data_IF_868335864569
#
_entry.id   IF_868335864569
#
_cell.length_a   1.000
_cell.length_b   1.000
_cell.length_c   1.000
_cell.angle_alpha   90.00
_cell.angle_beta   90.00
_cell.angle_gamma   90.00
#
_symmetry.space_group_name_H-M   'P 1'
#
loop_
_entity.id
_entity.type
_entity.pdbx_description
1 polymer ?
#
# COMPACT_ATOMS: atom_id res chain seq x y z
N UNK A 1 15.37 9.46 18.59
CA UNK A 1 14.87 8.31 17.85
C UNK A 1 14.75 8.94 16.00
N UNK A 2 15.81 7.89 15.21
CA UNK A 2 15.75 7.89 13.51
C UNK A 2 14.65 8.02 13.09
N UNK A 3 13.65 8.61 12.63
CA UNK A 3 12.65 8.81 12.02
C UNK A 3 12.56 8.19 10.66
N UNK A 4 13.26 7.09 10.55
CA UNK A 4 13.38 6.04 9.22
C UNK A 4 12.37 5.49 9.30
N UNK A 5 11.99 5.83 7.13
CA UNK A 5 10.79 5.07 6.61
C UNK A 5 11.49 4.56 6.12
N UNK A 6 10.89 2.86 6.35
CA UNK A 6 11.19 1.37 4.92
C UNK A 6 10.09 1.35 3.78
N UNK A 7 10.03 1.26 2.69
CA UNK A 7 9.43 1.30 1.39
C UNK A 7 9.61 -0.11 0.87
N UNK A 8 8.67 -0.94 1.52
CA UNK A 8 8.24 -2.23 0.73
C UNK A 8 7.83 -2.71 -0.19
N UNK A 9 8.21 -2.88 -1.73
CA UNK A 9 7.93 -3.07 -2.86
C UNK A 9 7.32 -4.28 -3.10
N UNK A 10 6.66 -5.41 -3.42
CA UNK A 10 6.53 -6.61 -4.05
C UNK A 10 5.92 -7.08 -5.24
N UNK A 11 6.66 -7.69 -6.34
CA UNK A 11 6.10 -7.97 -7.24
C UNK A 11 6.65 -9.58 -7.95
N UNK A 12 5.48 -10.18 -8.61
CA UNK A 12 5.53 -11.49 -8.90
C UNK A 12 6.37 -11.47 -10.16
N UNK A 13 6.09 -10.93 -10.94
CA UNK A 13 6.33 -10.72 -12.39
C UNK A 13 6.95 -8.75 -12.50
N UNK A 14 8.02 -9.17 -13.61
CA UNK A 14 8.88 -8.25 -13.89
C UNK A 14 8.50 -7.48 -15.28
N UNK A 15 7.30 -6.37 -14.91
CA UNK A 15 6.05 -5.99 -16.30
C UNK A 15 6.67 -4.27 -15.98
N UNK A 16 6.07 -3.50 -17.10
CA UNK A 16 6.55 -2.02 -16.87
C UNK A 16 6.31 -1.54 -15.78
N UNK A 17 5.26 -1.81 -15.28
CA UNK A 17 5.01 -0.90 -14.00
C UNK A 17 5.91 -0.98 -13.17
N UNK A 18 6.52 -2.30 -13.14
CA UNK A 18 7.89 -2.45 -12.44
C UNK A 18 8.93 -1.41 -12.67
N UNK A 19 9.41 -2.11 -13.87
CA UNK A 19 10.31 -0.55 -14.43
C UNK A 19 9.69 0.55 -14.05
N UNK A 20 8.89 1.39 -14.64
CA UNK A 20 8.36 1.90 -13.99
C UNK A 20 8.55 2.87 -12.99
N UNK A 21 7.87 1.98 -11.28
CA UNK A 21 8.70 2.00 -10.22
C UNK A 21 10.17 2.15 -10.23
N UNK A 22 10.98 1.65 -10.19
CA UNK A 22 12.72 1.59 -10.38
C UNK A 22 12.73 2.71 -10.68
N UNK A 23 12.65 2.78 -11.90
CA UNK A 23 12.75 4.44 -12.89
C UNK A 23 12.44 5.70 -12.22
N UNK A 24 11.50 6.51 -11.65
CA UNK A 24 10.34 7.44 -10.98
C UNK A 24 10.52 7.29 -9.60
N UNK A 25 10.48 6.00 -9.03
CA UNK A 25 9.67 5.86 -7.31
C UNK A 25 10.52 5.80 -6.58
N UNK A 26 11.90 4.61 -6.97
CA UNK A 26 12.87 4.77 -5.92
C UNK A 26 14.12 6.09 -5.91
N UNK A 27 14.63 6.70 -5.06
CA UNK A 27 15.48 8.04 -4.97
C UNK A 27 16.28 7.10 -3.35
N UNK A 28 17.70 7.92 -3.80
CA UNK A 28 18.78 8.21 -2.13
C UNK A 28 18.41 9.04 -1.04
N UNK A 29 18.02 8.36 0.01
CA UNK A 29 18.22 9.32 0.85
C UNK A 29 18.08 9.03 2.57
N UNK A 30 18.84 9.51 3.24
CA UNK A 30 19.49 9.36 4.35
C UNK A 30 18.23 8.72 5.50
N UNK A 31 17.02 9.24 5.03
CA UNK A 31 15.93 9.03 5.78
C UNK A 31 15.19 7.90 5.59
N UNK A 32 15.18 7.12 4.64
CA UNK A 32 14.11 6.46 3.63
C UNK A 32 15.02 5.41 2.92
N UNK A 33 15.19 4.35 3.59
CA UNK A 33 15.36 3.05 2.49
C UNK A 33 14.70 2.01 1.77
N UNK A 34 14.43 1.55 0.87
CA UNK A 34 13.82 1.08 -0.42
C UNK A 34 14.60 -0.56 0.00
N UNK A 35 13.23 -1.57 -0.40
CA UNK A 35 13.57 -2.73 -0.26
C UNK A 35 12.71 -3.68 -1.75
N UNK A 36 12.98 -4.16 -2.30
CA UNK A 36 12.48 -4.83 -3.50
C UNK A 36 12.54 -6.36 -3.62
N UNK A 37 11.03 -6.47 -3.30
CA UNK A 37 10.69 -8.17 -3.05
C UNK A 37 10.04 -9.08 -4.12
N UNK A 38 11.01 -9.39 -5.08
CA UNK A 38 10.29 -10.70 -6.34
C UNK A 38 10.20 -11.76 -5.62
N UNK A 39 8.66 -12.24 -5.40
CA UNK A 39 8.09 -13.31 -5.45
C UNK A 39 8.27 -14.57 -6.10
N UNK A 40 9.37 -14.24 -7.40
CA UNK A 40 9.71 -14.92 -8.25
C UNK A 40 11.33 -15.38 -8.37
N UNK A 41 12.13 -16.21 -7.64
CA UNK A 41 13.60 -16.30 -7.81
C UNK A 41 14.13 -16.80 -8.74
N UNK A 42 13.45 -16.92 -10.13
CA UNK A 42 14.33 -16.99 -11.39
C UNK A 42 14.51 -15.71 -12.24
N UNK A 43 13.05 -14.30 -11.43
CA UNK A 43 13.49 -13.02 -12.39
C UNK A 43 14.81 -12.68 -11.80
N UNK A 44 15.39 -12.03 -12.73
CA UNK A 44 16.59 -11.01 -12.71
C UNK A 44 16.12 -9.56 -12.63
N UNK A 45 16.33 -8.16 -12.07
CA UNK A 45 15.76 -7.15 -12.48
C UNK A 45 17.26 -6.08 -11.51
N UNK A 46 16.89 -4.89 -12.66
CA UNK A 46 18.06 -4.04 -12.08
C UNK A 46 17.76 -3.33 -10.90
N UNK A 47 18.03 -2.65 -10.41
CA UNK A 47 17.67 -1.43 -9.19
C UNK A 47 19.29 -0.70 -8.92
N UNK A 48 19.07 0.46 -8.38
CA UNK A 48 20.35 1.25 -7.91
C UNK A 48 20.49 0.52 -6.27
N UNK A 49 22.34 0.07 -6.06
CA UNK A 49 22.49 -0.58 -5.16
C UNK A 49 23.05 -0.30 -4.13
N UNK A 50 21.89 1.06 -3.36
CA UNK A 50 21.35 1.43 -2.04
C UNK A 50 20.23 0.92 -1.69
N UNK A 51 19.77 -0.14 -2.73
CA UNK A 51 18.28 -0.92 -2.26
C UNK A 51 18.17 -1.93 -2.55
N UNK A 52 17.79 -2.54 -1.11
CA UNK A 52 17.75 -3.94 -0.82
C UNK A 52 17.28 -4.83 -1.53
N UNK A 53 17.26 -6.19 -1.92
CA UNK A 53 16.84 -6.91 -2.80
C UNK A 53 16.74 -8.46 -2.20
N UNK A 54 15.31 -8.98 -2.20
CA UNK A 54 15.11 -9.99 -1.72
C UNK A 54 14.35 -10.85 -3.16
N UNK A 55 14.90 -11.76 -2.74
CA UNK A 55 14.15 -13.08 -3.97
C UNK A 55 13.44 -14.24 -3.29
N UNK A 56 12.10 -14.44 -3.39
CA UNK A 56 11.58 -15.61 -2.78
C UNK A 56 10.30 -16.44 -3.77
N UNK A 57 10.03 -17.80 -3.40
CA UNK A 57 9.13 -18.39 -3.70
C UNK A 57 7.39 -17.05 -3.37
N UNK A 58 6.45 -17.55 -4.30
CA UNK A 58 5.17 -16.95 -4.38
C UNK A 58 4.29 -17.16 -3.02
N UNK A 59 4.81 -17.56 -2.06
CA UNK A 59 3.87 -17.90 -0.99
C UNK A 59 3.29 -16.89 -0.24
N UNK A 60 2.03 -17.01 0.65
CA UNK A 60 1.43 -15.67 0.53
C UNK A 60 1.29 -14.58 0.24
N UNK A 61 1.61 -14.37 -1.77
CA UNK A 61 1.61 -13.35 -2.16
C UNK A 61 2.21 -12.11 -1.58
N UNK A 62 1.48 -11.41 -1.84
CA UNK A 62 1.94 -9.37 -1.75
C UNK A 62 2.55 -9.54 -0.01
N UNK A 63 1.51 -9.70 0.66
CA UNK A 63 1.56 -10.25 2.24
C UNK A 63 2.58 -10.78 2.50
N UNK A 64 3.25 -12.23 2.21
CA UNK A 64 3.77 -13.33 2.25
C UNK A 64 5.34 -11.86 1.65
N UNK A 65 5.42 -11.76 0.82
CA UNK A 65 6.68 -10.78 0.60
C UNK A 65 6.94 -10.10 1.25
N UNK A 66 5.82 -9.24 2.10
CA UNK A 66 6.34 -7.96 3.03
C UNK A 66 6.60 -8.56 4.49
N UNK A 67 6.05 -9.14 4.01
CA UNK A 67 6.14 -10.05 5.94
C UNK A 67 7.84 -10.75 6.23
N UNK A 68 7.93 -11.71 4.97
CA UNK A 68 9.86 -11.58 4.74
C UNK A 68 10.52 -10.37 4.75
N UNK A 69 10.13 -9.28 4.11
CA UNK A 69 10.77 -8.15 4.58
C UNK A 69 11.00 -7.46 5.45
N UNK A 70 9.66 -7.64 6.16
CA UNK A 70 9.67 -7.17 7.59
C UNK A 70 10.52 -7.88 8.49
N UNK A 71 10.32 -9.66 8.65
CA UNK A 71 10.45 -9.96 9.85
C UNK A 71 11.65 -10.83 9.74
N UNK A 72 12.88 -10.83 8.66
CA UNK A 72 14.10 -11.49 8.49
C UNK A 72 14.77 -10.29 9.58
N UNK A 73 15.57 -11.60 10.35
CA UNK A 73 16.16 -10.33 11.04
C UNK A 73 15.89 -9.05 11.80
N UNK A 74 14.65 -9.39 12.52
CA UNK A 74 14.00 -8.25 12.98
C UNK A 74 13.98 -7.18 12.23
N UNK A 75 14.07 -7.05 10.75
CA UNK A 75 14.77 -5.83 9.73
C UNK A 75 13.99 -4.59 10.36
N UNK A 76 12.61 -4.73 10.91
CA UNK A 76 11.83 -3.48 10.83
C UNK A 76 11.76 -3.00 12.18
N UNK A 77 12.73 -3.89 13.04
CA UNK A 77 12.79 -2.53 14.00
C UNK A 77 13.73 -1.44 14.20
N UNK A 78 14.37 -1.33 13.03
CA UNK A 78 14.93 -0.33 12.37
C UNK A 78 14.80 1.12 11.65
N UNK A 79 13.44 0.81 11.78
CA UNK A 79 12.39 1.59 11.20
C UNK A 79 11.18 1.91 12.36
N UNK A 80 11.00 4.01 12.13
CA UNK A 80 9.43 4.36 12.63
C UNK A 80 8.31 4.29 12.05
N UNK A 81 8.80 4.08 10.43
CA UNK A 81 7.62 4.12 9.44
C UNK A 81 7.62 3.18 8.36
N UNK A 82 6.70 2.80 8.00
CA UNK A 82 6.49 1.78 6.52
C UNK A 82 5.68 2.19 5.55
N UNK A 83 5.97 1.70 4.54
CA UNK A 83 5.10 1.86 2.66
C UNK A 83 5.24 0.91 2.37
N UNK A 84 4.38 -0.24 2.30
CA UNK A 84 3.48 -1.35 1.63
C UNK A 84 3.40 -0.77 -0.01
N UNK A 85 3.67 -1.42 -0.60
CA UNK A 85 3.84 -1.74 -1.90
C UNK A 85 3.56 -2.70 -2.97
N UNK A 86 2.87 -2.64 -4.07
CA UNK A 86 2.57 -4.04 -4.95
C UNK A 86 2.64 -3.50 -6.01
N UNK A 87 2.84 -4.69 -6.90
CA UNK A 87 3.19 -4.18 -8.47
C UNK A 87 1.68 -4.12 -9.63
N UNK A 88 1.06 -3.72 -9.02
CA UNK A 88 -0.65 -3.95 -9.39
C UNK A 88 -0.44 -1.61 -9.66
N UNK A 89 0.48 -1.25 -8.83
CA UNK A 89 0.22 0.28 -8.53
C UNK A 89 0.82 0.60 -10.29
N UNK A 90 0.49 2.11 -10.59
CA UNK A 90 1.32 2.83 -11.42
C UNK A 90 1.54 4.60 -10.43
N UNK A 91 2.38 5.20 -11.33
CA UNK A 91 2.75 6.36 -10.42
C UNK A 91 4.61 6.63 -9.94
N UNK A 92 4.58 7.26 -9.12
CA UNK A 92 3.93 7.95 -8.72
C UNK A 92 3.52 9.32 -9.77
N UNK A 93 2.40 9.67 -9.28
CA UNK A 93 1.71 11.49 -10.41
C UNK A 93 2.12 12.47 -9.13
N UNK A 94 3.29 12.89 -8.91
CA UNK A 94 2.82 14.37 -8.58
C UNK A 94 3.33 15.26 -9.29
N UNK A 95 2.88 16.43 -9.15
CA UNK A 95 2.91 17.68 -9.78
C UNK A 95 3.94 17.93 -10.20
N UNK A 96 4.58 18.43 -11.47
CA UNK A 96 6.08 19.46 -11.22
C UNK A 96 6.30 19.99 -10.41
N UNK A 97 5.86 20.54 -9.78
CA UNK A 97 5.68 21.61 -8.85
C UNK A 97 5.73 21.53 -7.53
N UNK A 98 5.32 20.42 -7.61
CA UNK A 98 6.21 19.17 -6.04
C UNK A 98 7.41 19.23 -5.83
N UNK A 99 7.63 19.77 -4.47
CA UNK A 99 9.43 19.27 -4.21
C UNK A 99 9.72 18.40 -3.21
N UNK A 100 8.45 17.65 -2.77
CA UNK A 100 8.91 16.91 -1.44
C UNK A 100 8.90 15.56 -1.97
N UNK A 101 9.05 14.45 -1.28
CA UNK A 101 9.47 13.16 -1.60
C UNK A 101 7.50 12.79 -1.45
N UNK A 102 7.20 11.84 -2.40
CA UNK A 102 6.29 11.28 -2.67
C UNK A 102 5.74 10.31 -1.35
N UNK A 103 6.38 9.73 -0.47
CA UNK A 103 6.60 8.93 0.30
C UNK A 103 6.19 10.28 1.62
N UNK A 104 6.36 11.18 2.12
CA UNK A 104 5.94 12.11 2.72
C UNK A 104 4.50 11.95 3.30
N UNK A 105 3.55 12.39 1.69
CA UNK A 105 2.54 12.74 1.15
C UNK A 105 1.89 11.31 2.06
N UNK A 106 2.05 9.66 2.06
CA UNK A 106 1.55 8.71 3.36
C UNK A 106 1.69 9.39 4.21
N UNK A 107 3.43 9.35 4.86
CA UNK A 107 3.68 8.99 6.02
C UNK A 107 3.26 10.23 7.24
N UNK A 108 3.25 11.25 6.37
CA UNK A 108 2.01 12.96 7.41
C UNK A 108 1.14 12.66 7.82
N UNK A 109 0.19 11.88 7.09
CA UNK A 109 -1.00 11.49 6.65
C UNK A 109 -1.52 10.28 8.27
N UNK A 110 -0.24 9.87 8.65
CA UNK A 110 0.05 9.11 9.76
C UNK A 110 -0.26 10.24 11.30
N UNK A 111 -1.45 9.94 12.17
CA UNK A 111 -1.53 10.39 12.85
C UNK A 111 -1.46 9.55 14.63
N UNK A 112 -1.60 10.47 15.52
CA UNK A 112 -2.36 9.13 16.57
C UNK A 112 -3.22 8.62 16.77
N UNK A 113 -4.52 9.34 15.67
CA UNK A 113 -5.67 8.48 16.00
C UNK A 113 -5.65 7.55 13.78
N UNK A 114 -5.07 8.49 12.63
CA UNK A 114 -5.21 7.24 11.70
C UNK A 114 -3.33 6.62 11.43
N UNK A 115 -3.81 5.23 11.83
CA UNK A 115 -2.82 4.18 11.83
C UNK A 115 -2.49 3.59 10.33
N UNK A 116 -3.25 3.71 9.65
CA UNK A 116 -3.15 2.91 8.28
C UNK A 116 -3.62 4.24 7.12
N UNK A 117 -2.86 4.32 6.32
CA UNK A 117 -3.12 5.34 5.74
C UNK A 117 -2.85 5.14 4.18
N UNK A 118 -3.30 4.88 3.20
CA UNK A 118 -3.50 4.53 1.79
C UNK A 118 -3.86 5.40 0.53
N UNK A 119 -4.03 5.16 -0.64
CA UNK A 119 -4.30 5.87 -1.75
C UNK A 119 -5.95 5.90 -2.02
N UNK A 120 -6.37 4.44 -1.12
CA UNK A 120 -7.98 4.64 -1.22
C UNK A 120 -8.66 3.69 -0.50
N UNK A 121 -9.99 3.70 -0.42
CA UNK A 121 -10.16 3.13 0.56
C UNK A 121 -11.69 2.11 -0.08
N UNK A 122 -12.23 0.94 0.47
CA UNK A 122 -13.16 0.27 -0.18
C UNK A 122 -13.77 -0.16 1.22
N UNK A 123 -15.56 -0.45 0.69
CA UNK A 123 -16.50 -1.05 1.41
C UNK A 123 -17.07 -2.09 2.08
N UNK A 124 -16.57 -3.04 0.56
CA UNK A 124 -16.91 -4.52 0.56
C UNK A 124 -18.56 -4.65 0.64
N UNK A 125 -19.18 -3.62 0.59
CA UNK A 125 -20.79 -3.49 0.65
C UNK A 125 -21.19 -4.90 -0.24
N UNK A 126 -21.07 -4.56 -1.39
CA UNK A 126 -21.52 -5.36 -2.68
C UNK A 126 -21.51 -6.67 -2.43
N UNK A 127 -20.37 -6.70 -1.73
CA UNK A 127 -19.09 -8.46 -1.60
C UNK A 127 -19.74 -9.16 -0.58
N UNK A 128 -20.21 -8.50 0.96
CA UNK A 128 -20.67 -9.31 1.46
C UNK A 128 -21.93 -8.74 2.35
N UNK A 129 -22.70 -8.59 1.55
CA UNK A 129 -23.72 -7.57 1.89
C UNK A 129 -23.69 -7.11 3.53
N UNK A 130 -22.32 -6.39 4.07
CA UNK A 130 -22.18 -5.96 4.92
C UNK A 130 -21.30 -4.90 4.56
N UNK A 131 -20.61 -3.25 5.55
CA UNK A 131 -19.83 -2.32 5.45
C UNK A 131 -18.54 -2.98 5.80
N UNK A 132 -17.29 -3.17 5.07
CA UNK A 132 -16.31 -3.57 6.06
C UNK A 132 -15.42 -2.29 5.23
N UNK A 133 -14.89 -1.71 5.96
CA UNK A 133 -13.90 -0.44 5.23
C UNK A 133 -12.59 -1.18 5.76
N UNK A 134 -11.86 -1.29 4.24
CA UNK A 134 -10.70 -1.37 4.19
C UNK A 134 -9.81 -0.46 3.18
N UNK A 135 -8.26 -0.34 3.75
CA UNK A 135 -7.27 0.96 3.16
C UNK A 135 -7.14 -0.49 2.13
N UNK A 136 -6.89 0.04 0.77
CA UNK A 136 -6.61 -0.80 -0.49
C UNK A 136 -5.45 -1.17 -0.51
N UNK A 137 -5.10 -2.78 -0.49
CA UNK A 137 -3.35 -2.94 -0.44
C UNK A 137 -2.12 -2.62 -1.15
N UNK A 138 -2.32 -1.99 -2.48
CA UNK A 138 -2.21 -1.61 -3.34
C UNK A 138 -0.52 -0.81 -2.89
N UNK A 139 -1.37 0.30 -2.42
CA UNK A 139 -0.39 1.00 -1.09
C UNK A 139 -0.89 1.69 -0.18
N UNK A 140 -0.39 1.33 0.81
CA UNK A 140 -0.66 1.92 2.51
C UNK A 140 0.68 2.06 3.19
N UNK A 141 0.73 3.38 3.87
CA UNK A 141 1.27 3.48 5.39
C UNK A 141 0.60 3.25 6.64
N UNK A 142 1.94 2.83 7.51
CA UNK A 142 1.86 2.90 9.03
C UNK A 142 2.68 2.92 9.75
N UNK A 143 2.65 3.15 10.88
CA UNK A 143 3.72 3.70 12.04
C UNK A 143 4.02 2.04 12.40
N UNK A 144 5.53 1.98 13.51
CA UNK A 144 6.14 1.00 13.74
C UNK A 144 5.09 0.16 14.83
N UNK A 145 4.05 1.11 15.97
CA UNK A 145 3.52 0.26 16.50
C UNK A 145 2.28 -0.57 16.22
N UNK A 146 1.80 0.40 15.03
CA UNK A 146 0.61 -0.64 14.03
C UNK A 146 1.66 -1.85 13.54
N UNK A 147 2.69 -1.63 12.26
CA UNK A 147 3.42 -2.88 12.30
C UNK A 147 3.48 -3.74 13.56
N UNK A 148 3.89 -3.56 14.16
CA UNK A 148 4.52 -4.24 15.45
C UNK A 148 2.12 -5.16 16.18
N UNK A 149 1.98 -4.71 16.54
CA UNK A 149 0.22 -4.69 16.48
C UNK A 149 -0.01 -5.41 15.43
N UNK A 150 -0.24 -5.47 14.05
CA UNK A 150 -0.33 -6.29 13.72
C UNK A 150 0.37 -7.23 13.02
N UNK A 151 1.53 -7.93 13.64
CA UNK A 151 2.74 -8.83 13.38
C UNK A 151 1.89 -9.50 14.72
N UNK A 152 1.77 -9.26 15.75
CA UNK A 152 1.52 -9.94 16.84
C UNK A 152 -0.42 -10.33 16.60
N UNK A 153 -0.97 -9.90 15.62
CA UNK A 153 -2.60 -10.31 14.88
C UNK A 153 -1.85 -11.46 13.74
N UNK A 154 -1.00 -11.88 13.72
CA UNK A 154 -0.89 -12.67 12.55
C UNK A 154 -0.98 -12.21 11.04
N UNK A 155 -1.30 -10.50 11.24
CA UNK A 155 -1.75 -10.34 9.30
C UNK A 155 -0.22 -10.26 8.95
N UNK A 156 1.05 -9.78 9.46
CA UNK A 156 2.60 -9.81 8.94
C UNK A 156 3.35 -11.36 9.38
N UNK A 157 3.08 -12.49 8.82
CA UNK A 157 3.84 -13.36 9.57
C UNK A 157 4.64 -14.12 8.63
N UNK A 158 5.82 -14.75 8.81
CA UNK A 158 7.00 -15.71 8.47
C UNK A 158 6.59 -16.91 8.71
N UNK A 159 5.88 -17.62 9.52
CA UNK A 159 5.71 -18.75 9.52
C UNK A 159 4.53 -19.50 9.04
N UNK A 160 3.36 -18.54 9.18
CA UNK A 160 1.89 -18.64 8.42
C UNK A 160 1.80 -17.98 7.32
N UNK A 161 1.38 -18.45 6.33
CA UNK A 161 1.38 -18.15 5.07
C UNK A 161 -0.38 -19.08 4.44
N UNK A 162 -1.29 -17.97 4.10
CA UNK A 162 -2.09 -18.44 3.23
C UNK A 162 -2.04 -18.38 1.37
N UNK A 163 -2.17 -19.17 1.34
CA UNK A 163 -2.00 -19.70 0.33
C UNK A 163 -2.89 -19.60 -1.26
N UNK A 164 -3.99 -20.00 -0.34
CA UNK A 164 -5.73 -19.09 -1.28
C UNK A 164 -5.76 -17.68 -1.19
N UNK A 165 -6.14 -17.26 -2.25
CA UNK A 165 -5.98 -15.57 -2.92
C UNK A 165 -7.28 -15.06 -2.41
N UNK A 166 -8.49 -15.40 -2.58
CA UNK A 166 -9.52 -15.01 -1.57
C UNK A 166 -9.52 -14.89 -0.16
N UNK A 167 -8.82 -15.91 0.56
CA UNK A 167 -8.59 -16.07 1.65
C UNK A 167 -8.10 -15.06 2.29
N UNK A 168 -6.45 -14.63 0.98
CA UNK A 168 -5.62 -13.31 1.32
C UNK A 168 -6.38 -12.33 1.54
N UNK A 169 -7.32 -12.09 0.42
CA UNK A 169 -7.87 -10.52 0.41
C UNK A 169 -9.21 -10.93 2.04
N UNK A 170 -9.19 -11.36 2.03
CA UNK A 170 -10.09 -11.72 3.55
C UNK A 170 -9.45 -11.10 4.52
N UNK A 171 -8.41 -12.54 4.96
CA UNK A 171 -7.44 -12.65 6.08
C UNK A 171 -6.48 -11.59 6.65
N UNK A 172 -5.58 -10.99 5.36
CA UNK A 172 -5.16 -9.89 5.29
C UNK A 172 -5.17 -8.53 4.66
N UNK A 173 -5.90 -8.54 3.73
CA UNK A 173 -6.10 -6.99 3.15
C UNK A 173 -7.45 -6.51 4.21
N UNK A 174 -8.39 -7.19 4.13
CA UNK A 174 -9.16 -6.31 5.09
C UNK A 174 -9.33 -6.59 6.66
N UNK A 175 -9.02 -7.48 7.31
CA UNK A 175 -9.01 -8.07 8.03
C UNK A 175 -8.21 -7.36 8.94
N UNK A 176 -6.62 -6.62 7.83
CA UNK A 176 -5.57 -5.77 8.79
C UNK A 176 -6.81 -4.24 9.43
N UNK A 177 -7.29 -3.72 8.15
CA UNK A 177 -8.09 -2.46 8.55
C UNK A 177 -9.05 -2.79 9.67
N UNK A 178 -9.83 -4.02 9.47
CA UNK A 178 -10.75 -3.98 10.79
C UNK A 178 -10.25 -4.35 11.99
N UNK A 179 -9.35 -5.01 11.91
CA UNK A 179 -8.22 -5.41 13.36
C UNK A 179 -7.62 -3.56 13.91
N UNK A 180 -7.11 -2.82 12.76
CA UNK A 180 -7.59 -1.62 13.56
C UNK A 180 -8.20 -0.87 14.10
N UNK A 181 -9.64 -0.72 13.08
CA UNK A 181 -10.62 -0.10 13.68
C UNK A 181 -11.15 -0.77 15.13
N UNK A 182 -11.16 -1.99 15.03
CA UNK A 182 -11.14 -2.88 16.35
C UNK A 182 -10.66 -2.08 17.69
N UNK A 183 -9.61 -1.67 17.08
CA UNK A 183 -8.19 -1.58 18.31
C UNK A 183 -8.76 0.56 18.59
N UNK A 184 -9.98 0.37 18.02
CA UNK A 184 -10.30 2.50 18.63
C UNK A 184 -9.47 2.91 17.20
N UNK A 185 -8.50 2.67 16.73
CA UNK A 185 -7.90 3.19 15.51
C UNK A 185 -8.96 3.73 13.78
N UNK A 186 -8.61 4.90 13.75
CA UNK A 186 -8.99 5.26 12.50
C UNK A 186 -7.89 4.71 11.12
N UNK A 187 -8.25 4.79 10.65
CA UNK A 187 -7.58 4.35 9.10
C UNK A 187 -7.66 5.42 7.69
N UNK A 188 -7.13 6.07 6.91
CA UNK A 188 -7.68 7.44 6.07
C UNK A 188 -6.76 7.00 4.53
N UNK A 189 -7.18 7.45 4.03
CA UNK A 189 -6.42 7.50 2.44
C UNK A 189 -6.74 9.36 1.70
N UNK A 190 -6.03 8.87 0.62
CA UNK A 190 -5.89 9.89 -0.62
C UNK A 190 -7.20 10.05 -0.86
N UNK A 191 -8.10 8.85 -1.34
CA UNK A 191 -9.31 9.58 -2.16
C UNK A 191 -10.36 10.65 -1.37
N UNK A 192 -10.14 11.77 -2.18
CA UNK A 192 -11.15 12.79 -2.22
C UNK A 192 -12.84 12.49 -1.45
N UNK A 193 -13.17 11.36 -2.09
CA UNK A 193 -14.97 11.28 -1.40
C UNK A 193 -14.76 10.85 -0.17
N UNK A 194 -13.82 10.28 0.40
CA UNK A 194 -13.48 9.59 1.83
C UNK A 194 -12.41 10.37 2.71
N UNK A 195 -12.09 11.85 2.11
CA UNK A 195 -11.81 12.94 3.27
C UNK A 195 -11.91 13.24 4.37
N UNK A 196 -11.63 12.96 5.63
CA UNK A 196 -12.10 13.06 7.14
C UNK A 196 -13.04 12.31 7.49
N UNK A 197 -13.25 11.33 6.92
CA UNK A 197 -14.45 10.09 7.86
C UNK A 197 -13.75 9.32 9.08
N UNK A 198 -14.29 9.08 10.13
CA UNK A 198 -14.29 8.30 10.72
C UNK A 198 -15.14 6.57 10.36
N UNK A 199 -13.98 6.06 10.51
CA UNK A 199 -14.29 4.28 9.71
C UNK A 199 -14.48 3.61 10.87
N UNK A 200 -14.45 3.81 12.37
CA UNK A 200 -15.20 2.96 13.41
C UNK A 200 -16.31 2.93 13.35
N UNK A 201 -16.90 4.04 13.03
CA UNK A 201 -18.46 3.26 13.08
C UNK A 201 -19.23 3.91 11.63
N UNK A 202 -19.84 2.82 10.83
CA UNK A 202 -20.05 2.98 9.96
C UNK A 202 -21.31 4.08 9.29
N UNK A 203 -22.42 3.98 11.23
CA UNK A 203 -23.14 4.58 11.17
C UNK A 203 -23.20 5.51 10.75
N UNK A 204 -22.16 6.35 11.82
CA UNK A 204 -21.59 8.27 11.72
C UNK A 204 -21.69 9.05 10.38
N UNK A 205 -21.72 8.10 9.41
CA UNK A 205 -21.09 8.35 8.01
C UNK A 205 -22.81 9.14 7.27
N UNK A 206 -22.28 10.80 6.96
CA UNK A 206 -23.39 11.26 6.29
C UNK A 206 -23.63 10.90 4.73
N UNK A 207 -23.05 10.21 4.36
CA UNK A 207 -22.44 10.21 2.51
C UNK A 207 -22.70 9.20 1.98
N UNK A 208 -23.39 8.56 1.05
CA UNK A 208 -23.68 7.18 0.29
C UNK A 208 -22.45 6.54 0.03
N UNK A 209 -21.74 5.03 1.38
CA UNK A 209 -21.22 4.20 1.19
C UNK A 209 -20.95 3.88 -0.40
N UNK A 210 -20.04 3.72 -1.04
CA UNK A 210 -19.76 3.60 -2.18
C UNK A 210 -18.69 2.22 -1.74
N UNK A 211 -18.55 1.27 -2.93
CA UNK A 211 -18.03 0.37 -2.78
C UNK A 211 -16.35 0.64 -3.57
N UNK A 212 -15.71 0.04 -4.57
CA UNK A 212 -14.10 0.32 -5.34
C UNK A 212 -14.75 1.49 -6.15
N UNK A 213 -13.75 2.34 -6.02
CA UNK A 213 -13.82 3.71 -6.37
C UNK A 213 -12.84 3.77 -7.32
N UNK A 214 -12.20 2.88 -7.30
CA UNK A 214 -10.61 2.93 -8.16
C UNK A 214 -10.74 2.58 -9.64
N UNK A 215 -12.17 2.36 -10.29
CA UNK A 215 -12.85 2.12 -11.26
C UNK A 215 -12.65 3.63 -12.35
N UNK A 216 -12.75 2.66 -13.49
CA UNK A 216 -12.98 4.29 -14.55
C UNK A 216 -14.15 4.89 -14.78
N UNK A 217 -15.46 4.24 -14.27
CA UNK A 217 -16.40 5.69 -14.41
C UNK A 217 -16.41 6.85 -13.39
N UNK A 218 -15.63 6.36 -11.97
CA UNK A 218 -14.81 7.32 -11.57
C UNK A 218 -14.36 8.48 -11.76
N UNK A 219 -12.86 7.90 -12.51
CA UNK A 219 -11.57 8.86 -12.86
C UNK A 219 -12.33 10.15 -13.79
N UNK A 220 -12.00 11.26 -12.91
CA UNK A 220 -11.92 12.51 -12.96
C UNK A 220 -13.64 12.87 -13.23
N UNK A 221 -13.95 12.48 -12.01
CA UNK A 221 -15.73 12.22 -11.56
C UNK A 221 -15.14 12.80 -10.29
N UNK A 222 -14.79 11.75 -9.26
CA UNK A 222 -14.19 11.77 -7.56
C UNK A 222 -12.98 11.56 -7.40
N UNK A 223 -12.18 11.36 -8.43
CA UNK A 223 -10.51 11.37 -8.25
C UNK A 223 -9.92 11.19 -9.16
N UNK A 224 -8.53 12.07 -9.52
CA UNK A 224 -7.64 11.97 -10.76
C UNK A 224 -6.68 11.41 -10.07
N UNK A 225 -5.76 10.72 -10.96
CA UNK A 225 -4.05 10.25 -10.93
C UNK A 225 -3.41 11.31 -9.82
N UNK A 226 -3.32 12.97 -9.58
CA UNK A 226 -2.29 13.41 -8.70
C UNK A 226 -3.20 13.73 -7.46
N UNK A 227 -4.64 13.02 -7.13
CA UNK A 227 -5.70 13.21 -6.31
C UNK A 227 -4.74 11.81 -5.17
N UNK A 228 -4.50 10.77 -5.83
CA UNK A 228 -3.97 9.42 -5.18
C UNK A 228 -2.74 9.29 -5.39
N UNK A 229 -1.66 10.41 -5.87
CA UNK A 229 -0.01 9.88 -6.04
C UNK A 229 0.17 8.59 -6.69
N UNK A 230 -0.52 7.57 -6.45
CA UNK A 230 -0.56 6.02 -7.08
C UNK A 230 -1.75 5.50 -7.06
N UNK A 231 -2.32 4.98 -8.85
CA UNK A 231 -3.43 4.44 -8.85
C UNK A 231 -2.80 2.94 -8.75
N UNK A 232 -4.15 2.06 -9.33
CA UNK A 232 -4.03 0.69 -9.04
C UNK A 232 -4.38 0.83 -10.79
N UNK A 233 -3.45 0.09 -11.09
CA UNK A 233 -2.61 0.51 -12.73
C UNK A 233 -3.31 -0.85 -13.60
N UNK A 234 -4.77 -1.94 -12.63
CA UNK A 234 -5.25 -2.42 -13.63
C UNK A 234 -6.76 -2.31 -14.13
N UNK A 235 -6.86 -1.23 -13.36
CA UNK A 235 -8.39 0.05 -13.03
C UNK A 235 -8.50 0.74 -13.62
N UNK A 236 -7.63 1.30 -14.19
CA UNK A 236 -7.70 2.03 -15.59
C UNK A 236 -7.20 2.04 -16.59
N UNK A 237 -7.84 2.43 -17.94
CA UNK A 237 -6.94 2.33 -19.00
C UNK A 237 -6.46 3.18 -19.14
N UNK A 238 -5.18 3.19 -19.30
CA UNK A 238 -4.21 4.79 -19.65
C UNK A 238 -2.80 3.66 -20.48
N UNK A 239 -3.27 3.55 -21.21
CA UNK A 239 -2.96 2.83 -22.29
C UNK A 239 -1.74 4.04 -23.42
N UNK A 240 -1.59 4.80 -22.79
CA UNK A 240 -0.34 5.48 -23.10
C UNK A 240 0.58 6.39 -22.32
N UNK A 241 0.27 5.89 -21.22
CA UNK A 241 1.19 6.18 -20.00
C UNK A 241 2.93 6.04 -20.30
N UNK A 242 2.97 5.60 -20.90
CA UNK A 242 4.22 4.78 -21.20
C UNK A 242 4.74 5.30 -22.36
N UNK A 243 3.97 5.42 -23.40
CA UNK A 243 4.16 5.80 -24.71
C UNK A 243 4.81 7.37 -25.08
N UNK A 244 4.58 8.15 -23.78
CA UNK A 244 4.60 9.43 -23.66
C UNK A 244 5.79 10.61 -23.01
N UNK A 245 6.28 9.25 -22.32
CA UNK A 245 7.27 9.37 -21.53
C UNK A 245 8.55 8.60 -21.63
N UNK A 246 9.18 8.21 -22.80
CA UNK A 246 10.44 7.47 -23.68
C UNK A 246 10.91 8.81 -24.90
#
# INVERSE_FOLDING_TARGET
MSNKTLVLYVFHEYNERVKYFIKNAIFEDENVDFIMISNNKKITFDCPNYVYRIYRDNNGYDFGGWSDGLLKDDFYKKYEKFIFVNSTVLGPFVPSYYKGKWTDIYTNNLTDDVRIFGSSINSCIQKFNKILFHVQSYIFAMNKETVEFLINKGIFSNTIYINNYDEVVLKKEIDMSQLVLKNNWNIGSLMPYYKNVDFRNPSTIKKQILDDLTFQPCYNLLWNEYDMVFIKGNRINIENYFKFKT
#
